data_IF_323602762268
#
_entry.id   IF_323602762268
#
_cell.length_a   1.000
_cell.length_b   1.000
_cell.length_c   1.000
_cell.angle_alpha   90.00
_cell.angle_beta   90.00
_cell.angle_gamma   90.00
#
_symmetry.space_group_name_H-M   'P 1'
#
loop_
_entity.id
_entity.type
_entity.pdbx_description
1 polymer ?
#
# COMPACT_ATOMS: atom_id res chain seq x y z
N UNK A 1 -25.84 -33.15 -18.28
CA UNK A 1 -25.91 -31.84 -17.53
C UNK A 1 -23.96 -31.94 -17.58
N UNK A 2 -23.14 -31.28 -18.00
CA UNK A 2 -22.00 -31.45 -17.87
C UNK A 2 -21.69 -29.85 -17.10
N UNK A 3 -21.18 -30.53 -15.71
CA UNK A 3 -20.81 -29.45 -14.81
C UNK A 3 -19.39 -28.94 -15.44
N UNK A 4 -19.18 -28.25 -15.84
CA UNK A 4 -17.89 -27.13 -15.77
C UNK A 4 -17.67 -26.78 -14.26
N UNK A 5 -16.38 -26.93 -14.64
CA UNK A 5 -15.32 -27.58 -13.52
C UNK A 5 -15.05 -25.61 -13.91
N UNK A 6 -14.79 -24.98 -12.40
CA UNK A 6 -14.37 -23.38 -12.54
C UNK A 6 -12.97 -24.07 -12.65
N UNK A 7 -12.04 -23.16 -13.49
CA UNK A 7 -10.62 -23.06 -13.65
C UNK A 7 -10.02 -22.16 -12.40
N UNK A 8 -9.39 -22.96 -11.43
CA UNK A 8 -8.37 -22.49 -10.74
C UNK A 8 -7.36 -22.01 -11.24
N UNK A 9 -6.77 -20.78 -11.33
CA UNK A 9 -5.08 -20.64 -11.50
C UNK A 9 -4.49 -20.31 -10.31
N UNK A 10 -4.03 -21.40 -9.96
CA UNK A 10 -2.83 -21.42 -8.70
C UNK A 10 -1.70 -21.18 -9.68
N UNK A 11 -1.05 -19.46 -9.20
CA UNK A 11 -0.13 -19.78 -9.81
C UNK A 11 1.27 -20.88 -9.13
N UNK A 12 2.07 -21.20 -9.76
CA UNK A 12 2.76 -22.07 -9.14
C UNK A 12 4.22 -21.09 -8.79
N UNK A 13 3.59 -21.80 -7.09
CA UNK A 13 4.75 -21.28 -6.24
C UNK A 13 6.08 -21.85 -6.51
N UNK A 14 6.93 -21.59 -7.17
CA UNK A 14 8.55 -21.80 -7.74
C UNK A 14 9.07 -21.73 -6.22
N UNK A 15 10.29 -23.03 -6.05
CA UNK A 15 10.83 -23.05 -4.58
C UNK A 15 11.17 -22.16 -4.68
N UNK A 16 11.63 -21.26 -3.23
CA UNK A 16 12.54 -19.86 -3.00
C UNK A 16 13.69 -19.59 -3.72
N UNK A 17 14.75 -20.89 -4.24
CA UNK A 17 15.66 -20.35 -4.70
C UNK A 17 15.33 -19.79 -6.08
N UNK A 18 14.64 -20.33 -6.72
CA UNK A 18 14.55 -19.96 -8.13
C UNK A 18 13.57 -18.32 -8.38
N UNK A 19 13.08 -18.30 -7.25
CA UNK A 19 12.69 -16.22 -7.11
C UNK A 19 13.60 -15.83 -7.47
N UNK A 20 14.94 -15.63 -7.52
CA UNK A 20 15.82 -14.62 -7.80
C UNK A 20 16.33 -15.09 -9.32
N UNK A 21 15.60 -16.14 -9.98
CA UNK A 21 16.08 -16.52 -11.07
C UNK A 21 15.11 -16.15 -12.44
N UNK A 22 13.78 -14.76 -11.95
CA UNK A 22 13.16 -13.80 -12.72
C UNK A 22 14.58 -12.85 -12.86
N UNK A 23 15.46 -12.82 -13.71
CA UNK A 23 16.06 -12.03 -14.49
C UNK A 23 14.87 -11.13 -15.53
N UNK A 24 13.84 -9.97 -14.61
CA UNK A 24 13.26 -9.52 -15.36
C UNK A 24 14.70 -8.63 -16.33
N UNK A 25 13.98 -8.79 -17.81
CA UNK A 25 14.64 -7.87 -18.88
C UNK A 25 14.35 -6.51 -18.99
N UNK A 26 14.56 -6.33 -17.36
CA UNK A 26 15.16 -4.97 -16.99
C UNK A 26 15.67 -4.43 -18.33
N UNK A 27 14.97 -2.74 -19.09
CA UNK A 27 15.55 -2.32 -20.11
C UNK A 27 16.93 -1.35 -19.14
N UNK A 28 18.10 -1.90 -19.92
CA UNK A 28 19.02 -1.11 -19.85
C UNK A 28 18.84 0.54 -19.66
N UNK A 29 18.86 1.26 -18.71
CA UNK A 29 18.19 2.65 -19.01
C UNK A 29 19.52 3.41 -19.34
N UNK A 30 20.03 4.41 -19.92
CA UNK A 30 21.61 4.75 -20.20
C UNK A 30 21.31 6.07 -19.03
N UNK A 31 20.58 6.12 -18.34
CA UNK A 31 20.97 7.18 -17.60
C UNK A 31 21.52 7.03 -15.92
N UNK A 32 21.25 5.14 -15.94
CA UNK A 32 20.81 4.81 -14.42
C UNK A 32 22.60 3.90 -14.61
N UNK A 33 23.32 4.45 -14.33
CA UNK A 33 24.75 4.27 -13.67
C UNK A 33 24.95 3.04 -12.61
N UNK A 34 25.14 1.58 -12.84
CA UNK A 34 25.04 0.49 -11.99
C UNK A 34 26.52 0.31 -11.42
N UNK A 35 26.41 1.19 -10.42
CA UNK A 35 28.10 0.96 -9.46
C UNK A 35 27.85 -0.48 -9.01
N UNK A 36 29.00 -1.51 -9.71
CA UNK A 36 29.41 -2.55 -9.09
C UNK A 36 29.96 -2.76 -7.31
N UNK A 37 28.98 -2.66 -6.30
CA UNK A 37 29.30 -2.52 -4.75
C UNK A 37 29.99 -4.04 -4.48
N UNK A 38 31.37 -4.21 -4.66
CA UNK A 38 31.98 -5.48 -4.42
C UNK A 38 31.78 -5.26 -2.37
N UNK A 39 31.02 -6.25 -2.02
CA UNK A 39 30.73 -6.12 -0.61
C UNK A 39 31.72 -7.12 0.28
N UNK A 40 33.08 -7.76 -0.11
CA UNK A 40 33.65 -7.65 0.82
C UNK A 40 35.14 -6.74 0.94
N UNK A 41 35.03 -5.93 -0.28
CA UNK A 41 35.84 -4.42 -0.06
C UNK A 41 35.58 -3.37 0.98
N UNK A 42 33.95 -3.62 0.64
CA UNK A 42 33.34 -2.57 1.82
C UNK A 42 33.37 -3.03 3.06
N UNK A 43 33.10 -4.22 3.23
CA UNK A 43 33.46 -4.81 4.73
C UNK A 43 35.01 -4.55 5.21
N UNK A 44 35.84 -4.80 4.39
CA UNK A 44 37.51 -4.36 4.87
C UNK A 44 37.48 -3.16 4.96
N UNK A 45 36.70 -2.33 4.29
CA UNK A 45 37.36 -0.81 4.23
C UNK A 45 36.56 -0.29 5.72
N UNK A 46 35.16 -0.64 6.05
CA UNK A 46 34.48 0.09 7.20
C UNK A 46 34.33 -1.40 8.55
N UNK A 47 35.10 -2.57 8.67
CA UNK A 47 34.90 -2.99 9.46
C UNK A 47 35.60 -2.21 10.76
N UNK A 48 34.73 -1.86 11.85
CA UNK A 48 35.54 -1.52 12.98
C UNK A 48 35.09 0.53 12.62
N UNK A 49 35.06 0.76 11.70
CA UNK A 49 35.07 2.14 11.77
C UNK A 49 34.10 2.80 11.85
N UNK A 50 33.69 3.87 12.99
CA UNK A 50 32.87 4.54 13.75
C UNK A 50 32.65 6.16 13.19
N UNK A 51 31.35 6.58 12.32
CA UNK A 51 31.26 7.81 12.66
C UNK A 51 31.19 8.39 13.30
N UNK A 52 31.81 9.65 14.06
CA UNK A 52 32.35 10.17 15.42
C UNK A 52 30.84 11.41 14.65
N UNK A 53 29.96 11.76 15.52
CA UNK A 53 28.78 12.85 14.68
C UNK A 53 29.36 13.87 15.68
N UNK A 54 30.22 13.86 16.76
CA UNK A 54 30.13 15.04 18.26
C UNK A 54 30.46 16.44 16.82
N UNK A 55 30.99 16.70 15.86
CA UNK A 55 31.65 17.52 15.14
C UNK A 55 30.13 17.84 14.02
N UNK A 56 29.33 17.59 13.69
CA UNK A 56 28.46 17.66 12.81
C UNK A 56 27.17 18.25 13.39
N UNK A 57 27.16 19.65 12.77
CA UNK A 57 26.02 20.58 13.34
C UNK A 57 24.77 20.08 12.29
N UNK A 58 24.15 19.66 12.94
CA UNK A 58 22.50 19.29 12.25
C UNK A 58 21.89 20.62 11.78
N UNK A 59 22.08 21.96 12.19
CA UNK A 59 21.32 23.02 12.03
C UNK A 59 21.32 23.35 10.42
N UNK A 60 21.93 22.38 9.82
CA UNK A 60 21.65 22.66 8.24
C UNK A 60 19.96 22.61 7.64
N UNK A 61 19.43 23.82 8.29
CA UNK A 61 18.21 23.71 7.74
C UNK A 61 17.35 23.86 6.60
N UNK A 62 17.27 22.75 6.19
CA UNK A 62 16.53 22.20 4.70
C UNK A 62 15.79 23.75 3.86
N UNK A 63 15.57 24.65 4.69
CA UNK A 63 15.56 25.93 4.20
C UNK A 63 16.84 26.18 2.85
N UNK A 64 16.74 26.22 1.55
CA UNK A 64 17.59 26.62 0.80
C UNK A 64 18.74 28.11 1.24
N UNK A 65 19.69 27.77 1.84
CA UNK A 65 21.01 28.47 1.80
C UNK A 65 20.82 29.31 0.54
N UNK A 66 20.52 30.97 0.38
CA UNK A 66 20.94 31.10 -0.93
C UNK A 66 22.41 31.34 -0.72
N UNK A 67 22.67 30.98 -1.88
CA UNK A 67 23.96 30.94 -1.91
C UNK A 67 24.23 32.29 -2.69
N UNK A 68 25.81 32.90 -2.45
CA UNK A 68 25.77 34.48 -3.35
C UNK A 68 26.23 33.77 -4.61
N UNK A 69 25.57 33.94 -5.58
CA UNK A 69 25.49 32.82 -6.85
C UNK A 69 25.08 33.31 -8.19
N UNK A 70 25.81 33.63 -9.16
CA UNK A 70 25.40 33.83 -10.18
C UNK A 70 23.82 33.82 -11.10
N UNK A 71 22.86 34.16 -10.47
CA UNK A 71 21.52 33.39 -10.45
C UNK A 71 20.77 33.03 -9.85
N UNK A 72 20.44 34.13 -9.11
CA UNK A 72 18.71 34.14 -8.42
C UNK A 72 18.67 35.49 -7.76
N UNK A 73 17.72 36.35 -8.80
CA UNK A 73 16.72 37.12 -8.38
C UNK A 73 17.45 38.74 -7.72
N UNK A 74 17.30 40.16 -8.52
CA UNK A 74 17.04 41.35 -8.46
C UNK A 74 18.58 42.00 -8.85
N UNK A 75 19.29 41.96 -9.31
CA UNK A 75 20.25 42.54 -9.96
C UNK A 75 21.81 41.29 -10.80
N UNK A 76 21.01 40.39 -10.91
CA UNK A 76 21.52 39.35 -12.50
C UNK A 76 21.60 40.35 -13.39
N UNK A 77 22.41 40.44 -13.63
CA UNK A 77 23.24 40.94 -14.81
C UNK A 77 23.45 39.89 -15.63
N UNK A 78 22.22 39.14 -16.44
CA UNK A 78 22.37 38.24 -17.56
C UNK A 78 23.52 39.45 -18.50
N UNK A 79 24.99 39.10 -18.45
CA UNK A 79 25.90 39.28 -19.66
C UNK A 79 25.10 38.17 -20.73
N UNK A 80 24.28 39.34 -21.64
CA UNK A 80 23.54 38.55 -22.99
C UNK A 80 25.07 38.14 -23.66
N UNK A 81 24.61 36.78 -23.61
CA UNK A 81 25.74 36.48 -24.56
C UNK A 81 25.82 36.46 -25.88
N UNK A 82 27.03 36.41 -26.55
CA UNK A 82 27.25 37.01 -28.03
C UNK A 82 26.14 36.34 -29.29
N UNK A 83 25.25 35.34 -28.82
CA UNK A 83 24.97 34.65 -29.71
C UNK A 83 23.08 35.02 -29.23
N UNK A 84 22.64 36.55 -28.31
CA UNK A 84 20.97 36.12 -28.10
C UNK A 84 20.50 37.50 -29.33
N UNK A 85 19.77 37.28 -29.61
CA UNK A 85 19.31 38.15 -30.44
C UNK A 85 19.06 39.58 -29.74
N UNK A 86 19.23 39.82 -28.56
CA UNK A 86 18.50 40.91 -27.86
C UNK A 86 19.23 41.58 -27.80
N UNK A 87 19.17 43.02 -27.85
CA UNK A 87 20.24 44.16 -27.85
C UNK A 87 19.97 44.07 -26.52
N UNK A 88 21.52 44.68 -25.45
CA UNK A 88 21.40 45.08 -24.24
C UNK A 88 21.03 46.66 -24.43
N UNK A 89 20.19 47.32 -23.42
CA UNK A 89 19.98 48.61 -23.26
C UNK A 89 21.08 49.57 -22.61
N UNK A 90 21.27 50.79 -23.38
CA UNK A 90 22.32 51.67 -22.44
C UNK A 90 22.56 51.63 -21.59
N UNK A 91 21.17 51.19 -20.64
CA UNK A 91 21.26 51.65 -18.94
C UNK A 91 21.65 50.17 -18.12
N UNK A 92 22.12 49.25 -19.16
CA UNK A 92 22.33 48.04 -18.43
C UNK A 92 23.80 47.57 -18.57
N UNK A 93 24.29 48.32 -20.06
CA UNK A 93 25.33 47.95 -20.42
C UNK A 93 26.36 49.31 -19.35
N UNK A 94 25.48 50.38 -18.91
CA UNK A 94 26.36 51.44 -18.25
C UNK A 94 26.76 50.44 -17.13
N UNK A 95 25.61 50.10 -16.21
CA UNK A 95 25.35 49.53 -15.29
C UNK A 95 26.51 48.12 -15.21
N UNK A 96 26.23 47.25 -15.68
CA UNK A 96 27.64 46.23 -16.49
C UNK A 96 29.09 46.72 -16.38
N UNK A 97 29.36 48.06 -17.09
CA UNK A 97 30.66 48.23 -16.82
C UNK A 97 30.88 49.33 -15.93
N UNK A 98 30.12 49.78 -14.97
CA UNK A 98 29.94 50.17 -13.50
C UNK A 98 30.46 48.42 -12.71
N UNK A 99 29.96 47.48 -13.00
CA UNK A 99 30.45 46.46 -11.80
C UNK A 99 31.84 45.77 -12.49
N UNK A 100 32.03 45.78 -13.74
CA UNK A 100 33.06 45.05 -14.13
C UNK A 100 34.33 46.08 -13.61
N UNK A 101 34.38 47.33 -13.87
CA UNK A 101 35.44 48.44 -13.10
C UNK A 101 34.87 48.17 -11.52
N UNK A 102 34.11 47.94 -10.86
CA UNK A 102 34.34 47.66 -9.33
C UNK A 102 34.97 46.48 -8.90
N UNK A 103 34.54 45.33 -9.92
CA UNK A 103 35.50 44.30 -9.74
C UNK A 103 36.62 44.45 -10.13
N UNK A 104 37.05 45.24 -11.26
CA UNK A 104 38.14 44.82 -11.68
C UNK A 104 38.94 45.88 -10.27
N UNK A 105 38.87 46.72 -10.10
CA UNK A 105 39.03 47.65 -8.93
C UNK A 105 39.30 46.48 -7.61
N UNK A 106 38.47 45.74 -7.07
CA UNK A 106 38.58 45.13 -6.51
C UNK A 106 39.53 44.01 -6.54
N UNK A 107 39.88 43.56 -8.12
CA UNK A 107 40.90 42.58 -8.24
C UNK A 107 42.19 43.15 -8.02
N UNK A 108 42.49 44.59 -8.55
CA UNK A 108 44.05 44.97 -8.31
C UNK A 108 44.47 45.26 -7.07
N UNK A 109 43.31 45.57 -5.96
CA UNK A 109 43.43 45.52 -4.35
C UNK A 109 43.82 44.40 -4.03
N UNK A 110 43.06 43.20 -4.55
CA UNK A 110 43.55 41.47 -3.83
C UNK A 110 45.05 41.90 -4.68
N UNK A 111 45.46 42.06 -5.54
CA UNK A 111 46.62 42.00 -6.35
C UNK A 111 47.89 42.65 -5.42
N UNK A 112 47.36 43.69 -5.28
CA UNK A 112 48.39 44.21 -4.09
C UNK A 112 48.60 43.70 -2.60
N UNK A 113 47.59 42.57 -2.57
CA UNK A 113 48.32 42.51 -0.96
C UNK A 113 48.89 40.99 -1.02
N UNK A 114 48.33 40.46 -2.32
CA UNK A 114 49.03 39.13 -2.67
C UNK A 114 50.34 39.18 -3.54
N UNK A 115 51.64 38.87 -2.86
CA UNK A 115 52.89 39.68 -3.07
C UNK A 115 53.53 38.62 -4.48
N UNK A 116 52.84 38.26 -5.55
CA UNK A 116 52.92 38.32 -6.97
C UNK A 116 53.05 39.31 -7.99
N UNK A 117 53.76 39.71 -8.47
CA UNK A 117 54.06 40.76 -9.38
C UNK A 117 53.75 40.22 -10.65
N UNK A 118 52.38 40.34 -10.86
CA UNK A 118 51.97 40.40 -12.45
C UNK A 118 52.29 41.70 -12.33
N UNK A 119 53.07 42.34 -13.54
CA UNK A 119 52.77 43.78 -13.68
C UNK A 119 51.32 44.20 -14.45
N UNK A 120 50.84 45.09 -13.81
CA UNK A 120 49.68 45.25 -14.03
C UNK A 120 49.82 46.34 -14.66
N UNK A 121 49.88 47.26 -16.24
CA UNK A 121 49.97 48.30 -16.47
C UNK A 121 49.02 49.11 -16.27
N UNK A 122 48.36 49.21 -15.49
CA UNK A 122 47.04 49.77 -14.74
C UNK A 122 46.86 50.16 -13.04
N UNK A 123 46.80 51.74 -13.29
CA UNK A 123 46.98 52.22 -11.96
C UNK A 123 45.80 52.27 -11.21
N UNK A 124 45.26 51.41 -10.02
CA UNK A 124 44.95 51.19 -9.26
C UNK A 124 43.82 52.70 -8.82
N UNK A 125 44.14 54.04 -8.56
CA UNK A 125 43.42 54.98 -8.23
C UNK A 125 42.89 55.68 -9.62
N UNK A 126 43.83 55.38 -10.80
CA UNK A 126 42.26 55.74 -11.96
C UNK A 126 41.68 55.49 -12.51
N UNK A 127 41.33 53.87 -12.03
CA UNK A 127 40.71 53.11 -12.08
C UNK A 127 39.07 53.40 -10.80
N UNK A 128 39.68 53.83 -9.76
CA UNK A 128 38.72 54.24 -8.47
C UNK A 128 38.14 56.24 -9.79
N UNK A 129 39.25 57.07 -10.01
CA UNK A 129 38.81 58.28 -10.17
C UNK A 129 37.58 57.98 -11.50
N UNK A 130 37.78 56.95 -12.23
CA UNK A 130 37.08 56.44 -13.62
C UNK A 130 35.78 56.00 -12.71
N UNK A 131 35.55 55.16 -11.74
CA UNK A 131 34.29 54.93 -11.33
C UNK A 131 33.52 55.75 -9.95
N UNK A 132 34.01 56.82 -9.74
CA UNK A 132 33.82 58.37 -8.96
C UNK A 132 32.68 59.00 -10.13
N UNK A 133 33.59 58.84 -11.69
CA UNK A 133 32.78 59.79 -13.04
C UNK A 133 31.56 59.17 -13.24
N UNK A 134 31.64 57.87 -13.12
CA UNK A 134 30.31 57.19 -13.59
C UNK A 134 29.17 56.96 -12.32
N UNK A 135 29.41 56.84 -11.33
CA UNK A 135 28.64 56.93 -10.04
C UNK A 135 28.09 59.06 -10.69
N UNK A 136 28.71 59.56 -10.81
CA UNK A 136 28.29 61.13 -10.98
C UNK A 136 27.31 61.32 -12.38
N UNK A 137 27.88 60.77 -12.94
CA UNK A 137 26.68 60.24 -14.30
C UNK A 137 25.71 60.16 -14.16
N UNK A 138 25.04 59.44 -13.35
CA UNK A 138 23.69 58.25 -12.97
C UNK A 138 23.01 59.79 -12.42
N UNK A 139 23.46 60.54 -11.36
CA UNK A 139 22.81 61.77 -10.74
C UNK A 139 22.57 62.51 -11.59
N UNK A 140 22.96 62.75 -12.69
CA UNK A 140 22.69 64.02 -13.61
C UNK A 140 21.18 63.32 -14.60
N UNK A 141 20.45 62.76 -14.64
CA UNK A 141 19.11 62.99 -14.90
C UNK A 141 18.17 63.53 -14.39
N UNK A 142 17.51 64.65 -15.31
CA UNK A 142 16.77 65.86 -14.67
C UNK A 142 15.87 65.40 -13.84
N UNK A 143 15.34 65.75 -12.43
CA UNK A 143 14.98 66.49 -11.38
C UNK A 143 14.46 67.76 -11.93
N UNK A 144 13.63 68.12 -12.66
CA UNK A 144 13.22 69.81 -13.11
C UNK A 144 12.68 70.10 -11.49
N UNK A 145 13.85 71.38 -10.94
CA UNK A 145 13.21 72.48 -10.48
C UNK A 145 11.91 72.55 -9.81
N UNK A 146 11.89 72.69 -8.49
CA UNK A 146 11.98 73.93 -7.98
C UNK A 146 11.93 74.39 -6.26
N UNK A 147 13.03 74.82 -5.98
CA UNK A 147 13.51 75.58 -4.58
C UNK A 147 12.79 75.32 -4.02
N UNK A 148 13.17 74.85 -2.82
CA UNK A 148 12.35 74.88 -1.18
C UNK A 148 13.44 75.75 -0.32
N UNK A 149 13.67 77.30 -0.72
CA UNK A 149 13.76 77.72 0.29
C UNK A 149 12.62 78.84 0.69
N UNK A 150 12.96 79.08 1.90
CA UNK A 150 12.06 80.46 2.51
C UNK A 150 10.48 80.54 3.24
N UNK A 151 10.85 79.69 4.42
CA UNK A 151 9.64 80.80 5.30
C UNK A 151 8.44 80.12 5.45
N UNK A 152 8.57 79.57 6.80
CA UNK A 152 7.09 80.03 7.78
C UNK A 152 6.42 80.71 8.04
N UNK A 153 5.81 81.42 7.36
CA UNK A 153 4.44 81.75 7.90
C UNK A 153 3.05 81.98 7.56
N UNK A 154 2.21 80.92 7.80
CA UNK A 154 0.88 81.31 7.52
C UNK A 154 -0.19 80.38 7.95
N UNK A 155 -0.47 79.84 8.71
CA UNK A 155 -1.37 78.76 9.62
C UNK A 155 -2.62 79.72 9.21
N UNK A 156 -3.35 79.64 8.26
CA UNK A 156 -4.70 80.37 7.76
C UNK A 156 -4.77 79.97 6.65
N UNK A 157 -4.62 79.17 5.61
CA UNK A 157 -5.64 78.89 4.35
C UNK A 157 -6.12 77.45 4.46
N UNK A 158 -7.25 77.00 5.43
CA UNK A 158 -8.38 76.08 5.31
C UNK A 158 -8.88 76.40 3.94
N UNK A 159 -9.29 75.61 3.30
CA UNK A 159 -10.34 75.18 2.07
C UNK A 159 -9.63 75.99 1.15
N UNK A 160 -9.21 74.41 0.34
CA UNK A 160 -9.55 74.59 -1.02
C UNK A 160 -9.11 72.93 -1.26
N UNK A 161 -10.47 72.08 -1.51
CA UNK A 161 -10.24 70.69 -1.72
C UNK A 161 -9.34 70.01 -3.19
N UNK A 162 -8.56 70.77 -3.75
CA UNK A 162 -7.51 70.25 -4.44
C UNK A 162 -6.38 70.15 -4.13
N UNK A 163 -5.68 70.64 -2.99
CA UNK A 163 -4.49 70.58 -2.48
C UNK A 163 -4.67 69.23 -1.36
N UNK A 164 -6.23 68.24 -0.97
CA UNK A 164 -5.62 67.46 0.00
C UNK A 164 -5.54 66.36 -0.75
N UNK A 165 -6.65 66.65 -1.90
CA UNK A 165 -6.16 65.33 -3.35
C UNK A 165 -5.46 65.19 -4.09
N UNK A 166 -4.39 66.24 -3.90
CA UNK A 166 -2.76 65.92 -4.60
C UNK A 166 -2.00 65.75 -3.21
N UNK A 167 -2.47 65.82 -1.91
CA UNK A 167 -1.41 65.54 -0.79
C UNK A 167 -2.35 63.83 -0.42
N UNK A 168 -3.06 63.43 -0.63
CA UNK A 168 -3.53 62.21 -0.65
C UNK A 168 -3.04 61.40 -1.65
N UNK A 169 -3.48 61.88 -2.97
CA UNK A 169 -3.10 61.19 -4.46
C UNK A 169 -1.04 60.45 -3.57
N UNK A 170 -0.37 61.57 -3.41
CA UNK A 170 1.37 61.68 -3.31
C UNK A 170 0.93 60.76 -1.91
N UNK A 171 0.41 60.78 -1.00
CA UNK A 171 0.28 59.59 -0.10
C UNK A 171 0.27 58.19 -0.34
N UNK A 172 -0.82 57.78 -1.40
CA UNK A 172 -1.36 57.11 -1.50
C UNK A 172 0.02 56.38 -2.97
N UNK A 173 0.78 57.47 -3.62
CA UNK A 173 1.86 57.06 -4.59
C UNK A 173 2.88 56.78 -3.61
N UNK A 174 2.80 56.77 -2.21
CA UNK A 174 4.46 56.65 -1.43
C UNK A 174 4.26 55.55 -1.36
N UNK A 175 2.80 54.97 -0.20
CA UNK A 175 2.14 53.98 -0.04
C UNK A 175 2.04 52.66 -0.83
N UNK A 176 1.98 53.08 -2.10
CA UNK A 176 2.30 51.87 -3.23
C UNK A 176 3.70 51.76 -3.30
N UNK A 177 4.28 52.77 -3.39
CA UNK A 177 5.92 52.55 -3.56
C UNK A 177 6.34 51.44 -2.26
N UNK A 178 6.11 51.86 -1.01
CA UNK A 178 6.15 50.72 0.39
C UNK A 178 5.76 49.91 -0.13
N UNK A 179 4.63 49.50 -0.60
CA UNK A 179 3.73 48.17 -0.61
C UNK A 179 4.06 47.53 -1.78
N UNK A 180 5.31 48.11 -2.77
CA UNK A 180 6.23 47.73 -4.15
C UNK A 180 7.17 47.00 -3.54
N UNK A 181 8.15 47.61 -2.30
CA UNK A 181 9.31 47.07 -2.11
C UNK A 181 8.95 46.16 -1.00
N UNK A 182 7.72 46.45 0.00
CA UNK A 182 7.51 45.40 0.81
C UNK A 182 7.04 43.71 0.00
N UNK A 183 6.32 44.01 -0.73
CA UNK A 183 5.78 43.12 -1.25
C UNK A 183 6.93 42.11 -2.66
N UNK A 184 7.75 42.77 -3.22
CA UNK A 184 8.38 42.32 -4.13
C UNK A 184 9.53 41.18 -3.99
N UNK A 185 10.26 41.03 -3.06
CA UNK A 185 11.71 40.27 -2.91
C UNK A 185 11.37 39.02 -2.63
N UNK A 186 10.90 38.07 -3.54
CA UNK A 186 11.66 36.78 -4.20
C UNK A 186 11.15 35.76 -3.65
N UNK A 187 9.42 35.83 -4.71
CA UNK A 187 8.93 34.65 -4.79
C UNK A 187 8.50 34.15 -6.48
N UNK A 188 9.37 33.55 -7.20
CA UNK A 188 8.81 32.78 -8.56
C UNK A 188 7.78 32.47 -8.96
N UNK A 189 6.62 31.98 -7.95
CA UNK A 189 5.38 31.51 -8.15
C UNK A 189 4.64 32.62 -8.18
N UNK A 190 3.68 32.53 -9.42
CA UNK A 190 2.86 33.79 -9.98
C UNK A 190 1.43 33.01 -9.13
N UNK A 191 1.48 32.04 -8.31
CA UNK A 191 0.32 32.73 -6.76
C UNK A 191 0.67 33.68 -5.99
N UNK A 192 1.85 33.27 -5.81
CA UNK A 192 2.90 34.31 -4.84
C UNK A 192 2.36 36.19 -4.75
N UNK A 193 3.17 36.17 -6.33
CA UNK A 193 2.91 37.44 -6.79
C UNK A 193 1.54 38.11 -6.57
N UNK A 194 0.73 37.27 -6.68
CA UNK A 194 -0.88 37.75 -6.35
C UNK A 194 -1.08 38.00 -4.66
N UNK A 195 -0.46 37.32 -3.65
CA UNK A 195 -0.57 37.41 -2.52
C UNK A 195 0.00 38.57 -1.96
N UNK A 196 1.42 38.88 -2.59
CA UNK A 196 2.02 39.83 -2.49
C UNK A 196 1.77 41.51 -3.20
N UNK A 197 1.04 41.51 -3.89
CA UNK A 197 0.38 42.91 -3.77
C UNK A 197 -0.69 43.35 -3.64
N UNK A 198 -1.13 42.86 -2.33
CA UNK A 198 -2.53 43.06 -1.44
C UNK A 198 -1.31 44.14 -0.45
N UNK A 199 -2.92 45.37 -0.59
CA UNK A 199 -2.25 46.50 0.15
C UNK A 199 -1.93 46.25 1.55
N UNK A 200 -1.06 46.87 2.51
CA UNK A 200 -0.54 46.25 3.97
C UNK A 200 -1.92 45.95 4.49
N UNK A 201 -2.82 47.14 4.22
CA UNK A 201 -3.94 47.06 5.09
C UNK A 201 -4.81 45.63 5.22
N UNK A 202 -4.74 44.99 3.87
CA UNK A 202 -5.67 43.82 3.62
C UNK A 202 -4.43 42.70 4.66
N UNK A 203 -3.63 42.72 4.57
CA UNK A 203 -2.43 41.62 5.09
C UNK A 203 -2.36 41.84 6.46
N UNK A 204 -2.84 43.28 7.21
CA UNK A 204 -2.64 43.57 8.67
C UNK A 204 -4.16 43.00 8.98
N UNK A 205 -4.67 43.29 8.21
CA UNK A 205 -6.82 42.56 8.30
C UNK A 205 -6.84 41.37 8.39
N UNK A 206 -5.87 40.60 7.54
CA UNK A 206 -5.42 39.35 7.27
C UNK A 206 -4.69 38.56 8.52
N UNK A 207 -3.62 39.26 9.38
CA UNK A 207 -2.74 38.94 10.55
C UNK A 207 -3.75 39.46 11.21
N UNK A 208 -4.77 40.04 11.38
CA UNK A 208 -5.51 40.19 13.00
C UNK A 208 -6.46 39.55 12.88
N UNK A 209 -7.20 38.74 11.55
CA UNK A 209 -7.96 37.51 11.73
C UNK A 209 -6.96 36.89 11.86
N UNK A 210 -5.71 36.04 11.82
CA UNK A 210 -5.12 35.02 11.60
C UNK A 210 -4.75 35.02 13.44
N UNK A 211 -4.47 36.03 14.10
CA UNK A 211 -4.43 36.38 15.72
C UNK A 211 -5.73 36.50 16.25
N UNK A 212 -6.98 36.51 15.74
CA UNK A 212 -8.51 36.85 16.26
C UNK A 212 -8.52 35.04 16.39
N UNK A 213 -8.12 34.11 15.46
CA UNK A 213 -7.96 32.73 15.06
C UNK A 213 -7.34 32.09 16.58
N UNK A 214 -6.04 32.44 16.32
CA UNK A 214 -4.90 31.99 17.53
C UNK A 214 -5.65 32.69 18.76
N UNK A 215 -6.61 33.47 19.70
CA UNK A 215 -7.29 33.92 20.36
C UNK A 215 -6.74 32.80 21.22
N UNK A 216 -6.36 32.97 22.25
CA UNK A 216 -6.31 31.96 23.76
C UNK A 216 -7.64 31.35 23.91
N UNK A 217 -8.91 31.74 23.83
CA UNK A 217 -9.97 30.95 24.14
C UNK A 217 -10.46 29.66 22.60
N UNK A 218 -10.04 30.55 21.55
CA UNK A 218 -10.09 29.35 20.49
C UNK A 218 -8.87 28.15 21.07
N UNK A 219 -7.99 28.18 21.07
CA UNK A 219 -6.74 27.71 21.71
C UNK A 219 -7.41 26.45 22.59
N UNK A 220 -8.31 27.06 23.98
CA UNK A 220 -8.32 26.26 24.65
C UNK A 220 -9.59 25.40 24.53
N UNK A 221 -10.30 25.83 23.54
CA UNK A 221 -11.78 25.23 23.23
C UNK A 221 -11.24 23.90 21.99
N UNK A 222 -10.39 24.34 21.38
CA UNK A 222 -9.29 23.35 20.47
C UNK A 222 -8.95 22.45 21.36
N UNK A 223 -7.96 22.52 22.37
CA UNK A 223 -7.53 21.73 23.42
C UNK A 223 -8.34 20.98 23.94
N UNK A 224 -9.40 21.54 24.23
CA UNK A 224 -10.75 20.53 25.40
C UNK A 224 -11.22 19.85 24.26
N UNK A 225 -11.81 19.98 23.17
CA UNK A 225 -11.76 19.20 21.80
C UNK A 225 -10.76 17.90 21.19
N UNK A 226 -9.73 18.45 21.46
CA UNK A 226 -8.83 17.29 21.08
C UNK A 226 -8.66 16.42 22.28
N UNK A 227 -8.60 16.84 23.63
CA UNK A 227 -8.22 16.08 25.00
C UNK A 227 -10.04 14.87 24.64
N UNK A 228 -10.95 15.37 24.15
CA UNK A 228 -12.20 14.84 23.58
C UNK A 228 -12.19 14.12 22.92
N UNK A 229 -11.60 14.27 21.93
CA UNK A 229 -11.51 13.14 20.65
C UNK A 229 -10.47 12.21 21.21
N UNK A 230 -9.35 12.62 22.30
CA UNK A 230 -8.23 11.58 22.40
C UNK A 230 -9.44 10.56 23.63
N UNK A 231 -10.34 11.28 24.25
CA UNK A 231 -10.73 10.20 25.30
C UNK A 231 -11.73 9.50 24.30
N UNK A 232 -12.35 9.79 23.33
CA UNK A 232 -13.24 9.28 22.62
C UNK A 232 -12.46 7.88 22.10
N UNK A 233 -11.37 8.30 21.33
CA UNK A 233 -10.15 7.11 20.28
C UNK A 233 -10.28 5.88 21.70
N UNK A 234 -9.40 6.79 22.42
CA UNK A 234 -9.04 5.78 23.86
C UNK A 234 -10.28 4.52 24.31
N UNK A 235 -11.77 5.03 24.31
CA UNK A 235 -12.85 4.35 24.62
C UNK A 235 -13.02 3.17 22.89
N UNK A 236 -12.58 3.59 22.24
CA UNK A 236 -13.07 3.03 20.79
C UNK A 236 -12.08 1.77 21.06
N UNK A 237 -10.77 1.89 21.04
CA UNK A 237 -9.73 1.26 20.91
C UNK A 237 -10.31 -0.06 22.48
N UNK A 238 -10.40 0.75 23.50
CA UNK A 238 -11.32 -0.52 24.64
C UNK A 238 -12.12 -1.26 24.01
N UNK A 239 -12.99 -0.98 23.43
CA UNK A 239 -14.00 -1.53 22.69
C UNK A 239 -14.17 -2.35 21.65
N UNK A 240 -12.93 -1.84 20.71
CA UNK A 240 -12.31 -2.69 19.32
C UNK A 240 -11.16 -4.27 20.42
N UNK A 241 -10.71 -3.75 21.46
CA UNK A 241 -9.79 -5.06 22.27
C UNK A 241 -11.31 -5.67 22.43
N UNK A 242 -12.06 -5.09 23.25
CA UNK A 242 -12.94 -6.26 24.06
C UNK A 242 -14.10 -7.01 22.98
N UNK A 243 -14.57 -6.08 22.16
CA UNK A 243 -15.25 -6.86 20.69
C UNK A 243 -14.81 -7.88 20.03
N UNK A 244 -13.81 -7.41 19.47
CA UNK A 244 -13.15 -7.95 18.28
C UNK A 244 -12.63 -9.70 18.90
N UNK A 245 -11.78 -9.44 19.72
CA UNK A 245 -10.73 -10.42 20.15
C UNK A 245 -11.77 -11.40 20.83
N UNK A 246 -12.72 -11.03 22.13
CA UNK A 246 -13.56 -12.31 22.59
C UNK A 246 -14.12 -12.83 21.79
N UNK A 247 -14.86 -12.46 20.99
CA UNK A 247 -16.00 -13.27 19.94
C UNK A 247 -15.37 -14.12 18.97
N UNK A 248 -14.10 -13.36 18.15
CA UNK A 248 -13.49 -14.15 17.70
C UNK A 248 -12.34 -15.34 18.53
N UNK A 249 -11.53 -15.19 19.28
CA UNK A 249 -10.91 -16.01 20.52
C UNK A 249 -12.10 -16.81 20.39
N UNK A 250 -13.42 -16.34 20.96
CA UNK A 250 -14.40 -17.80 21.24
C UNK A 250 -15.05 -18.46 19.78
N UNK A 251 -15.14 -17.88 19.06
CA UNK A 251 -14.91 -18.81 17.23
C UNK A 251 -13.47 -19.43 16.83
N UNK A 252 -12.55 -18.98 17.50
CA UNK A 252 -11.53 -19.80 17.24
C UNK A 252 -11.38 -21.24 18.23
N UNK A 253 -11.68 -20.97 19.50
CA UNK A 253 -11.54 -21.78 20.49
C UNK A 253 -12.83 -22.85 19.89
N UNK A 254 -13.88 -22.40 19.50
CA UNK A 254 -15.25 -23.18 18.50
C UNK A 254 -15.33 -23.98 17.55
N UNK A 255 -13.90 -23.55 16.46
CA UNK A 255 -13.26 -23.88 15.66
C UNK A 255 -12.22 -24.94 15.90
N UNK A 256 -10.92 -24.78 17.23
CA UNK A 256 -10.52 -25.84 17.73
C UNK A 256 -10.99 -27.01 18.07
N UNK A 257 -12.19 -26.67 18.97
CA UNK A 257 -12.70 -27.83 19.60
C UNK A 257 -13.52 -28.89 18.31
N UNK A 258 -14.35 -28.53 17.83
CA UNK A 258 -14.78 -29.06 16.37
C UNK A 258 -13.64 -29.94 15.62
N UNK A 259 -12.50 -29.35 14.97
CA UNK A 259 -11.23 -29.87 14.60
C UNK A 259 -10.99 -31.16 15.52
N UNK A 260 -11.35 -30.77 16.93
CA UNK A 260 -10.38 -32.35 17.31
C UNK A 260 -11.57 -32.81 18.30
N UNK A 261 -12.52 -32.41 17.66
CA UNK A 261 -14.03 -33.93 17.96
C UNK A 261 -13.80 -34.41 16.68
N UNK A 262 -13.46 -33.71 15.42
CA UNK A 262 -13.24 -34.63 13.87
C UNK A 262 -12.01 -35.58 14.05
N UNK A 263 -10.95 -34.99 14.44
CA UNK A 263 -9.76 -36.06 14.50
C UNK A 263 -10.11 -37.34 15.39
N UNK A 264 -10.97 -36.78 16.49
CA UNK A 264 -11.07 -38.13 17.40
C UNK A 264 -12.10 -39.16 16.43
N UNK A 265 -13.07 -38.56 15.68
CA UNK A 265 -13.69 -38.95 14.97
C UNK A 265 -13.38 -39.83 13.45
N UNK A 266 -12.58 -38.99 12.98
CA UNK A 266 -11.27 -39.69 11.89
C UNK A 266 -10.29 -40.77 12.41
N UNK A 267 -9.68 -40.97 13.91
CA UNK A 267 -9.20 -41.85 14.40
C UNK A 267 -10.19 -42.93 14.37
N UNK A 268 -11.44 -43.11 15.00
CA UNK A 268 -12.26 -43.54 14.99
C UNK A 268 -13.21 -44.82 13.77
N UNK A 269 -13.56 -43.54 12.82
CA UNK A 269 -13.73 -44.04 11.77
C UNK A 269 -13.29 -45.28 11.06
N UNK A 270 -12.26 -45.68 10.74
CA UNK A 270 -11.72 -46.94 10.09
C UNK A 270 -12.47 -47.87 11.02
N UNK A 271 -12.02 -48.00 12.32
CA UNK A 271 -12.79 -49.47 12.63
C UNK A 271 -14.02 -49.04 12.95
N UNK A 272 -14.75 -48.39 12.98
CA UNK A 272 -16.33 -48.04 12.18
C UNK A 272 -16.35 -48.68 10.76
N UNK A 273 -15.62 -48.73 10.07
CA UNK A 273 -15.59 -49.45 8.82
C UNK A 273 -15.00 -50.90 8.74
N UNK A 274 -14.15 -50.95 9.67
CA UNK A 274 -13.83 -52.58 9.85
C UNK A 274 -15.19 -53.38 10.76
N UNK A 275 -15.19 -52.74 11.27
CA UNK A 275 -16.58 -53.66 12.04
C UNK A 275 -17.69 -53.86 11.23
N UNK A 276 -17.83 -52.58 10.11
CA UNK A 276 -19.12 -52.89 9.78
C UNK A 276 -18.70 -53.70 8.31
N UNK A 277 -17.48 -53.80 7.75
CA UNK A 277 -17.09 -55.18 7.07
C UNK A 277 -17.48 -56.44 7.48
N UNK A 278 -16.46 -56.10 8.70
CA UNK A 278 -16.70 -58.22 9.60
C UNK A 278 -18.19 -58.24 9.54
N UNK A 279 -19.42 -57.33 9.58
CA UNK A 279 -20.37 -57.78 10.25
C UNK A 279 -21.25 -57.64 8.66
N UNK A 280 -20.48 -57.14 7.69
CA UNK A 280 -20.75 -57.65 6.23
C UNK A 280 -20.55 -59.36 6.01
N UNK A 281 -19.52 -59.57 5.80
CA UNK A 281 -18.90 -60.65 6.02
C UNK A 281 -19.84 -62.08 6.40
N UNK A 282 -20.20 -61.25 8.20
CA UNK A 282 -20.77 -61.89 8.95
C UNK A 282 -22.59 -62.56 8.15
N UNK A 283 -23.05 -61.86 7.53
CA UNK A 283 -24.19 -61.22 6.95
C UNK A 283 -24.03 -61.94 5.67
N UNK A 284 -22.93 -62.17 4.85
CA UNK A 284 -22.65 -63.37 3.37
C UNK A 284 -22.69 -64.30 4.15
N UNK A 285 -22.02 -64.87 5.66
CA UNK A 285 -22.05 -66.10 6.06
C UNK A 285 -23.00 -66.34 6.44
N UNK A 286 -24.07 -66.22 6.75
CA UNK A 286 -25.35 -66.30 7.60
C UNK A 286 -26.66 -66.37 6.17
N UNK A 287 -26.00 -65.64 5.20
CA UNK A 287 -26.66 -65.93 4.08
C UNK A 287 -26.36 -67.10 3.22
N UNK A 288 -25.25 -67.71 3.20
CA UNK A 288 -24.29 -68.91 2.70
C UNK A 288 -25.45 -70.10 3.18
N UNK A 289 -25.22 -69.97 4.74
CA UNK A 289 -25.78 -70.73 5.77
C UNK A 289 -27.25 -71.07 5.62
N UNK A 290 -28.50 -69.40 5.51
CA UNK A 290 -29.61 -69.89 5.48
C UNK A 290 -30.06 -70.52 3.87
N UNK A 291 -29.07 -70.69 2.92
CA UNK A 291 -29.22 -71.31 1.52
C UNK A 291 -28.87 -72.42 1.54
N UNK A 292 -28.03 -73.49 2.29
CA UNK A 292 -27.72 -74.42 2.69
C UNK A 292 -28.99 -75.09 3.92
N UNK A 293 -29.01 -74.03 4.50
CA UNK A 293 -30.76 -74.83 5.20
C UNK A 293 -31.64 -74.59 4.53
N UNK A 294 -32.16 -74.08 3.71
CA UNK A 294 -33.02 -73.82 2.73
C UNK A 294 -33.16 -75.64 1.42
N UNK A 295 -31.78 -75.67 1.16
CA UNK A 295 -31.50 -76.61 0.56
C UNK A 295 -31.36 -77.89 0.95
N UNK A 296 -31.82 -77.85 2.75
CA UNK A 296 -31.28 -79.27 3.45
C UNK A 296 -32.76 -79.36 3.71
N UNK A 297 -33.82 -78.36 4.01
CA UNK A 297 -35.31 -78.49 4.24
C UNK A 297 -35.88 -78.97 2.99
N UNK A 298 -35.09 -78.65 1.70
CA UNK A 298 -35.78 -79.35 0.22
C UNK A 298 -35.83 -80.51 0.13
N UNK A 299 -34.32 -80.99 0.98
CA UNK A 299 -33.83 -82.47 0.40
C UNK A 299 -34.62 -83.61 1.84
N UNK A 300 -34.82 -82.24 2.38
CA UNK A 300 -35.92 -83.68 3.72
C UNK A 300 -36.82 -83.38 2.79
N UNK A 301 -37.55 -82.07 2.81
CA UNK A 301 -39.11 -82.58 1.94
C UNK A 301 -39.40 -83.55 0.73
N UNK A 302 -38.27 -83.88 -0.31
CA UNK A 302 -38.26 -84.68 -0.98
C UNK A 302 -37.90 -86.03 -0.39
N UNK A 303 -37.39 -86.21 0.82
CA UNK A 303 -37.02 -87.54 1.12
C UNK A 303 -38.45 -87.89 1.85
N UNK A 304 -39.29 -86.99 3.17
CA UNK A 304 -40.55 -87.49 3.19
C UNK A 304 -41.56 -87.64 2.42
N UNK A 305 -40.92 -86.88 1.04
CA UNK A 305 -42.02 -87.64 -0.07
C UNK A 305 -41.99 -89.08 -0.88
N UNK A 306 -40.04 -89.35 -1.23
CA UNK A 306 -39.83 -90.51 -1.22
C UNK A 306 -40.53 -91.99 -0.43
N UNK A 307 -40.39 -91.36 1.23
CA UNK A 307 -40.77 -92.29 1.94
C UNK A 307 -42.16 -92.28 1.82
N UNK A 308 -43.06 -91.34 1.93
CA UNK A 308 -44.64 -91.55 1.67
C UNK A 308 -45.03 -92.28 0.66
N UNK A 309 -44.16 -91.79 -0.87
CA UNK A 309 -44.77 -92.85 -1.94
C UNK A 309 -44.00 -94.56 -1.51
N UNK A 310 -43.05 -94.92 -1.42
CA UNK A 310 -42.45 -96.00 -1.01
C UNK A 310 -43.72 -96.43 -0.31
N UNK A 311 -44.03 -95.81 1.41
CA UNK A 311 -45.37 -96.70 1.83
C UNK A 311 -46.51 -96.42 1.28
N UNK A 312 -46.56 -96.27 0.60
CA UNK A 312 -47.67 -96.28 -0.55
C UNK A 312 -47.81 -96.98 -1.55
N UNK A 313 -46.36 -97.48 -2.45
CA UNK A 313 -46.04 -98.37 -2.98
C UNK A 313 -46.21 -99.73 -2.23
N UNK A 314 -45.88 -100.05 -0.52
CA UNK A 314 -45.88 -101.26 0.31
C UNK A 314 -47.18 -101.64 0.71
N UNK A 315 -48.05 -100.51 0.69
CA UNK A 315 -48.93 -100.91 0.87
C UNK A 315 -50.33 -101.58 -0.10
N UNK A 316 -49.46 -100.97 -1.33
CA UNK A 316 -50.29 -101.53 -2.25
C UNK A 316 -49.64 -103.05 -2.64
N UNK A 317 -48.56 -103.15 -2.87
CA UNK A 317 -47.85 -104.44 -2.55
C UNK A 317 -47.94 -105.35 -1.45
N UNK A 318 -48.78 -104.82 -0.70
CA UNK A 318 -49.24 -105.63 0.84
C UNK A 318 -50.92 -106.12 0.60
N UNK A 319 -51.34 -105.11 -0.21
CA UNK A 319 -52.64 -105.47 -0.50
C UNK A 319 -52.80 -106.11 -1.86
N UNK A 320 -52.00 -106.64 -2.44
CA UNK A 320 -51.61 -107.19 -3.93
C UNK A 320 -51.40 -108.58 -3.45
N UNK A 321 -50.55 -108.97 -2.15
CA UNK A 321 -49.80 -109.82 -2.19
C UNK A 321 -51.09 -110.66 -1.16
N UNK A 322 -52.08 -109.48 -0.37
CA UNK A 322 -53.02 -110.49 0.61
C UNK A 322 -54.24 -111.41 -0.73
N UNK A 323 -54.38 -110.37 -1.69
CA UNK A 323 -55.25 -110.53 -2.81
C UNK A 323 -54.71 -112.16 -3.83
N UNK A 324 -53.75 -111.75 -3.70
CA UNK A 324 -53.25 -113.40 -4.29
C UNK A 324 -53.01 -114.47 -3.50
N UNK A 325 -52.73 -114.47 -2.10
CA UNK A 325 -52.37 -115.26 -1.42
C UNK A 325 -54.15 -115.75 -1.01
N UNK A 326 -54.85 -114.69 -1.37
CA UNK A 326 -56.25 -115.07 -0.65
C UNK A 326 -57.02 -116.04 -2.48
N UNK A 327 -56.60 -116.09 -3.33
CA UNK A 327 -56.83 -116.00 -4.46
C UNK A 327 -56.20 -117.61 -4.81
N UNK A 328 -54.81 -117.80 -4.09
CA UNK A 328 -54.17 -119.10 -3.85
C UNK A 328 -54.36 -120.14 -3.11
N UNK A 329 -55.38 -119.52 -1.70
CA UNK A 329 -55.84 -119.95 -0.61
C UNK A 329 -57.30 -120.73 -1.30
N UNK A 330 -58.01 -120.02 -1.94
CA UNK A 330 -58.72 -120.70 -2.80
C UNK A 330 -58.93 -121.75 -3.63
N UNK A 331 -58.06 -121.47 -4.68
CA UNK A 331 -57.55 -122.54 -5.27
C UNK A 331 -57.02 -123.80 -4.94
N UNK A 332 -56.39 -123.70 -4.05
CA UNK A 332 -55.92 -125.07 -2.80
C UNK A 332 -56.87 -125.48 -2.05
N UNK A 333 -57.90 -124.95 -1.64
CA UNK A 333 -59.94 -125.21 -1.32
C UNK A 333 -60.11 -126.52 -2.51
N UNK A 334 -60.24 -125.25 -3.57
CA UNK A 334 -60.91 -126.09 -5.50
C UNK A 334 -59.92 -127.58 -5.04
N UNK A 335 -58.44 -127.75 -5.45
CA UNK A 335 -57.70 -128.32 -5.53
C UNK A 335 -57.94 -129.78 -4.07
N UNK A 336 -58.25 -129.51 -2.84
CA UNK A 336 -58.52 -130.32 -2.05
C UNK A 336 -59.69 -131.04 -1.96
N UNK A 337 -61.08 -130.19 -2.32
CA UNK A 337 -61.97 -130.78 -3.24
C UNK A 337 -62.46 -131.31 -4.06
N UNK A 338 -61.22 -131.55 -5.14
CA UNK A 338 -61.17 -132.11 -6.34
C UNK A 338 -60.42 -133.82 -5.99
N UNK A 339 -59.39 -133.86 -5.08
CA UNK A 339 -58.43 -134.90 -4.00
C UNK A 339 -59.83 -135.31 -3.63
N UNK A 340 -60.54 -135.03 -2.93
CA UNK A 340 -61.70 -135.70 -2.32
C UNK A 340 -62.70 -136.33 -2.99
N UNK A 341 -63.21 -135.65 -4.01
CA UNK A 341 -63.75 -135.93 -5.00
C UNK A 341 -63.60 -137.21 -5.66
N UNK A 342 -61.81 -137.72 -5.90
CA UNK A 342 -61.23 -138.41 -6.65
C UNK A 342 -61.02 -139.70 -5.58
N UNK A 343 -60.64 -139.63 -4.25
CA UNK A 343 -60.29 -140.80 -3.43
C UNK A 343 -61.88 -141.38 -2.87
N UNK A 344 -62.94 -140.88 -3.37
CA UNK A 344 -64.22 -141.80 -3.67
C UNK A 344 -64.43 -142.38 -4.41
#
# INVERSE_FOLDING_TARGET
MSIQKEDVYETEDFPEDDENLRKDELQESKDVERIHLDVDSALKRFKGRILSADKVDFSDSIKRKRYPGYGCGAYVFEVLGSESEEVETNEQKFERIRCELSELYDSLQNQENEDEKVVSSVNSEEVMAMLETLKAIQIKKPITDKSIEETKTSLANIIHGSNLDAEYAFMDARLKRIEDFIGASGVTDEMSKNINRMPIYEIVDDLHMRIQLLNPTHVDALYSRINQVLIKLQKVEEKKQERGDTEFEEKVDKLYEMMMKWDTVCVTLPSAVRRMNNLQKLHEQAQQFNAKLSQLVGTRVHLAKIIEGEQMAMFDFRHQTYDALKKLGNDIEKLEERLQAISK
#
